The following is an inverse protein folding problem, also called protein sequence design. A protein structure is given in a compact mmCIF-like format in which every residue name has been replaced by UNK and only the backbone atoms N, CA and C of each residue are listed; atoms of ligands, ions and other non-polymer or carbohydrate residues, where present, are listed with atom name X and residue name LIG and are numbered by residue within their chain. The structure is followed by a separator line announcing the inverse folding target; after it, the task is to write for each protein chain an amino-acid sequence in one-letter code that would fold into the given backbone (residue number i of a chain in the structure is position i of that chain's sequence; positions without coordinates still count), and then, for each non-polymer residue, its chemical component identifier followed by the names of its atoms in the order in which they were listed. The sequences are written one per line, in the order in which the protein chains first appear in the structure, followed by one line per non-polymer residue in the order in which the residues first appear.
data_IF_893300797229
#
_entry.id   IF_893300797229
#
_cell.length_a   1.000
_cell.length_b   1.000
_cell.length_c   1.000
_cell.angle_alpha   90.00
_cell.angle_beta   90.00
_cell.angle_gamma   90.00
#
_symmetry.space_group_name_H-M   'P 1'
#
loop_
_entity.id
_entity.type
_entity.pdbx_description
1 polymer ?
#
# COMPACT_ATOMS: atom_id res chain seq x y z
N UNK A 1 2.14 -10.76 -24.40
CA UNK A 1 2.22 -9.25 -23.42
C UNK A 1 3.57 -8.63 -24.12
N UNK A 2 2.79 -7.32 -23.83
CA UNK A 2 3.87 -6.38 -24.78
C UNK A 2 5.30 -6.15 -23.74
N UNK A 3 5.39 -6.40 -22.64
CA UNK A 3 6.52 -6.58 -22.05
C UNK A 3 7.10 -7.85 -22.09
N UNK A 4 6.64 -9.27 -22.27
CA UNK A 4 7.21 -10.35 -23.01
C UNK A 4 8.15 -10.13 -24.23
N UNK A 5 7.68 -9.30 -25.02
CA UNK A 5 8.30 -8.82 -26.27
C UNK A 5 9.26 -8.34 -26.11
N UNK A 6 9.15 -7.09 -25.27
CA UNK A 6 10.33 -6.23 -25.04
C UNK A 6 11.64 -7.05 -24.72
N UNK A 7 11.46 -7.97 -23.58
CA UNK A 7 12.05 -8.20 -22.88
C UNK A 7 13.04 -9.49 -23.90
N UNK A 8 12.19 -10.16 -24.59
CA UNK A 8 13.12 -10.91 -26.28
C UNK A 8 13.90 -10.52 -26.99
N UNK A 9 13.32 -9.25 -26.96
CA UNK A 9 14.17 -8.00 -28.35
C UNK A 9 15.23 -7.26 -27.51
N UNK A 10 15.42 -7.21 -26.61
CA UNK A 10 15.96 -6.39 -25.87
C UNK A 10 17.30 -6.33 -25.10
N UNK A 11 18.66 -6.26 -25.04
CA UNK A 11 19.21 -6.40 -24.07
C UNK A 11 19.19 -6.35 -22.45
N UNK A 12 19.32 -7.00 -21.51
CA UNK A 12 19.18 -6.99 -20.06
C UNK A 12 20.16 -5.73 -19.95
N UNK A 13 18.99 -4.38 -19.52
CA UNK A 13 19.59 -3.10 -19.26
C UNK A 13 18.57 -2.12 -18.55
N UNK A 14 18.78 -1.12 -17.22
CA UNK A 14 18.05 -0.67 -16.86
C UNK A 14 16.80 -0.21 -17.59
N UNK A 15 17.16 0.57 -18.79
CA UNK A 15 16.06 1.55 -19.40
C UNK A 15 15.11 0.17 -20.21
N UNK A 16 15.42 -0.85 -20.46
CA UNK A 16 14.42 -2.13 -20.70
C UNK A 16 13.55 -2.44 -19.77
N UNK A 17 14.11 -2.96 -18.73
CA UNK A 17 13.23 -2.76 -17.78
C UNK A 17 12.29 -1.55 -16.98
N UNK A 18 12.91 -0.26 -17.32
CA UNK A 18 12.45 1.06 -17.14
C UNK A 18 10.94 1.09 -18.12
N UNK A 19 11.04 0.68 -19.18
CA UNK A 19 10.05 0.16 -20.34
C UNK A 19 8.67 -1.17 -19.98
N UNK A 20 9.39 -1.54 -19.82
CA UNK A 20 8.65 -2.88 -19.36
C UNK A 20 7.79 -2.62 -17.98
N UNK A 21 8.15 -1.73 -16.80
CA UNK A 21 7.34 -1.50 -15.57
C UNK A 21 6.61 -0.26 -15.70
N UNK A 22 6.84 0.63 -16.77
CA UNK A 22 6.04 1.81 -17.45
C UNK A 22 4.92 1.28 -18.22
N UNK A 23 5.09 -0.01 -19.23
CA UNK A 23 3.87 -0.50 -19.53
C UNK A 23 2.55 -1.30 -18.87
N UNK A 24 3.40 -2.26 -17.80
CA UNK A 24 2.67 -2.70 -16.74
C UNK A 24 2.24 -1.64 -15.54
N UNK A 25 2.68 -0.46 -15.55
CA UNK A 25 1.67 0.34 -14.47
C UNK A 25 0.48 0.96 -15.30
N UNK A 26 0.56 1.13 -16.76
CA UNK A 26 -0.48 1.54 -17.61
C UNK A 26 -2.32 1.43 -16.99
N UNK A 27 -2.59 -0.27 -16.78
CA UNK A 27 -3.67 0.13 -16.47
C UNK A 27 -4.03 0.48 -14.41
N UNK A 28 -3.18 0.79 -13.86
CA UNK A 28 -3.13 1.39 -12.64
C UNK A 28 -3.00 2.94 -12.94
N UNK A 29 -2.19 3.16 -13.71
CA UNK A 29 -2.21 4.88 -14.07
C UNK A 29 -3.87 5.30 -14.64
N UNK A 30 -4.46 4.79 -15.52
CA UNK A 30 -6.10 4.30 -16.14
C UNK A 30 -6.70 4.66 -15.18
N UNK A 31 -6.79 3.63 -14.06
CA UNK A 31 -7.80 3.18 -12.60
C UNK A 31 -7.08 4.72 -11.87
N UNK A 32 -6.37 4.99 -11.85
CA UNK A 32 -5.90 6.67 -10.37
C UNK A 32 -6.70 7.68 -11.53
N UNK A 33 -6.55 7.37 -12.76
CA UNK A 33 -7.33 8.78 -13.28
C UNK A 33 -8.56 8.80 -13.36
N UNK A 34 -9.53 7.82 -12.43
CA UNK A 34 -10.81 8.39 -11.99
C UNK A 34 -10.69 9.14 -10.86
N UNK A 35 -10.98 10.43 -10.64
CA UNK A 35 -10.74 11.31 -9.35
C UNK A 35 -11.29 11.10 -8.30
N UNK A 36 -13.25 10.47 -8.41
CA UNK A 36 -13.36 10.18 -7.06
C UNK A 36 -13.03 8.72 -6.82
N UNK A 37 -12.36 7.94 -7.08
CA UNK A 37 -11.57 6.95 -6.91
C UNK A 37 -10.54 7.27 -5.67
N UNK A 38 -9.59 8.44 -6.57
CA UNK A 38 -8.31 8.81 -6.01
C UNK A 38 -8.71 9.90 -4.30
N UNK A 39 -9.98 10.88 -4.95
CA UNK A 39 -10.69 11.43 -4.03
C UNK A 39 -10.66 10.38 -2.24
N UNK A 40 -11.57 9.47 -2.40
CA UNK A 40 -11.82 8.41 -1.86
C UNK A 40 -10.99 7.56 -0.90
N UNK A 41 -10.07 7.13 -1.63
CA UNK A 41 -8.42 7.08 -0.97
C UNK A 41 -8.28 7.92 0.12
N UNK A 42 -7.78 9.79 -0.63
CA UNK A 42 -7.83 10.21 0.17
C UNK A 42 -8.76 10.80 1.67
N UNK A 43 -9.86 10.10 1.11
CA UNK A 43 -10.68 9.77 2.39
C UNK A 43 -10.17 8.88 3.87
N UNK A 44 -10.01 7.93 3.11
CA UNK A 44 -8.76 6.56 4.07
C UNK A 44 -7.71 7.31 4.92
N UNK A 45 -7.06 7.50 3.96
CA UNK A 45 -5.63 8.25 4.69
C UNK A 45 -6.13 9.39 5.88
N UNK A 46 -7.30 10.85 5.44
CA UNK A 46 -7.30 11.35 6.17
C UNK A 46 -8.33 10.68 7.26
N UNK A 47 -8.79 9.88 7.73
CA UNK A 47 -9.58 9.31 8.57
C UNK A 47 -9.01 8.44 9.06
N UNK A 48 -8.03 7.81 9.18
CA UNK A 48 -7.12 6.72 9.64
C UNK A 48 -5.81 8.02 10.56
N UNK A 49 -5.46 8.91 9.35
CA UNK A 49 -4.53 9.60 10.14
C UNK A 49 -5.17 10.93 11.60
N UNK A 50 -6.21 11.02 11.31
CA UNK A 50 -7.01 12.08 12.25
C UNK A 50 -7.43 10.33 13.75
N UNK A 51 -7.76 9.45 13.18
CA UNK A 51 -8.08 8.40 14.35
C UNK A 51 -7.09 7.96 15.12
N UNK A 52 -5.36 7.69 14.02
CA UNK A 52 -4.60 7.59 14.92
C UNK A 52 -3.66 8.73 15.76
N UNK A 53 -3.57 10.30 15.18
CA UNK A 53 -3.69 11.10 16.23
C UNK A 53 -4.39 11.99 17.21
N UNK A 54 -5.67 11.40 17.23
CA UNK A 54 -7.01 11.59 18.45
C UNK A 54 -7.30 12.88 17.80
N UNK A 55 -7.46 13.22 16.82
CA UNK A 55 -7.68 14.99 16.16
C UNK A 55 -9.05 14.59 15.63
N UNK A 56 -10.13 15.41 16.10
CA UNK A 56 -11.44 15.65 15.34
C UNK A 56 -12.10 16.08 13.83
N UNK A 57 -11.24 16.88 13.75
CA UNK A 57 -10.95 17.83 12.64
C UNK A 57 -10.29 17.11 11.35
N UNK A 58 -10.79 16.00 10.34
CA UNK A 58 -10.39 15.39 9.94
C UNK A 58 -10.02 15.66 8.61
N UNK A 59 -11.30 16.91 8.18
CA UNK A 59 -10.53 17.95 6.79
C UNK A 59 -9.38 18.51 6.83
N UNK A 60 -9.00 19.13 8.01
CA UNK A 60 -7.57 19.77 8.66
C UNK A 60 -6.33 18.89 8.09
N UNK A 61 -6.82 17.58 8.12
CA UNK A 61 -5.43 15.88 8.27
C UNK A 61 -4.81 16.12 6.89
N UNK A 62 -3.60 16.44 6.32
CA UNK A 62 -3.13 15.74 4.86
C UNK A 62 -3.79 14.65 4.52
N UNK A 63 -3.74 14.82 3.18
CA UNK A 63 -4.37 13.73 2.31
C UNK A 63 -2.77 12.03 2.47
N UNK A 64 -1.66 12.75 2.32
CA UNK A 64 -0.48 12.06 2.35
C UNK A 64 -0.37 11.33 3.68
N UNK A 65 0.06 9.51 3.49
CA UNK A 65 0.01 8.91 4.86
C UNK A 65 0.98 8.60 4.86
N UNK A 66 2.07 7.92 5.93
CA UNK A 66 3.35 7.15 5.33
C UNK A 66 2.83 5.62 5.58
N UNK A 67 1.60 5.05 6.19
CA UNK A 67 1.90 3.83 5.99
C UNK A 67 0.63 3.54 4.48
N UNK A 68 0.39 4.33 3.88
CA UNK A 68 0.10 3.73 2.64
C UNK A 68 1.21 2.93 1.65
N UNK A 69 0.29 2.09 0.82
CA UNK A 69 1.38 0.69 0.01
C UNK A 69 1.90 1.51 -1.28
N UNK A 70 1.61 2.75 -1.37
CA UNK A 70 2.11 3.46 -2.67
C UNK A 70 3.88 4.04 -1.62
N UNK A 71 4.01 3.50 -0.79
CA UNK A 71 5.27 3.88 -0.23
C UNK A 71 6.52 2.51 -0.73
N UNK A 72 5.35 1.21 -1.02
CA UNK A 72 6.48 -0.29 -1.67
C UNK A 72 6.42 0.37 -3.07
N UNK A 73 5.92 1.01 -4.14
CA UNK A 73 5.97 0.90 -5.45
C UNK A 73 7.35 1.06 -5.88
N UNK A 74 7.97 2.07 -5.43
CA UNK A 74 9.61 2.53 -5.87
C UNK A 74 10.32 1.10 -5.27
N UNK A 75 10.40 1.12 -4.18
CA UNK A 75 11.34 -0.39 -3.52
C UNK A 75 11.18 -1.18 -4.62
N UNK A 76 10.06 -2.18 -4.69
CA UNK A 76 9.29 -3.28 -5.36
C UNK A 76 9.73 -2.63 -6.87
N UNK A 77 9.62 -1.52 -7.51
CA UNK A 77 9.91 -1.16 -8.86
C UNK A 77 11.73 -1.73 -9.26
N UNK A 78 12.36 -1.12 -8.29
CA UNK A 78 13.56 -1.03 -8.03
C UNK A 78 14.77 -2.65 -7.58
N UNK A 79 14.06 -3.10 -6.83
CA UNK A 79 14.64 -4.51 -6.73
C UNK A 79 13.84 -5.04 -7.78
N UNK A 80 13.05 -5.27 -8.58
CA UNK A 80 12.29 -6.00 -9.64
C UNK A 80 13.36 -5.78 -10.51
N UNK A 81 13.32 -4.57 -11.22
CA UNK A 81 14.62 -4.75 -12.07
C UNK A 81 16.02 -4.47 -12.14
N UNK A 82 16.46 -4.27 -10.83
CA UNK A 82 17.74 -4.77 -10.41
C UNK A 82 17.96 -6.29 -10.49
N UNK A 83 16.93 -6.99 -9.41
CA UNK A 83 16.88 -8.12 -9.66
C UNK A 83 16.92 -9.07 -10.85
N UNK A 84 16.51 -8.57 -11.97
CA UNK A 84 15.87 -9.12 -13.28
C UNK A 84 17.13 -8.77 -13.99
N UNK A 85 17.92 -7.54 -13.71
CA UNK A 85 19.39 -7.09 -14.81
C UNK A 85 20.20 -8.05 -14.11
N UNK A 86 20.46 -7.93 -12.92
CA UNK A 86 21.54 -9.10 -12.16
C UNK A 86 21.20 -10.48 -12.86
N UNK A 87 19.82 -10.56 -12.88
CA UNK A 87 19.52 -12.43 -13.19
C UNK A 87 19.93 -12.84 -14.49
N UNK A 88 19.94 -11.63 -15.43
CA UNK A 88 20.11 -12.21 -16.76
C UNK A 88 21.66 -12.00 -17.15
N UNK A 89 22.46 -11.06 -16.17
CA UNK A 89 23.65 -11.12 -15.92
C UNK A 89 24.65 -11.89 -15.86
N UNK A 90 24.00 -12.93 -15.05
CA UNK A 90 24.73 -14.11 -13.85
C UNK A 90 24.53 -15.66 -15.00
N UNK A 91 22.96 -15.77 -15.42
CA UNK A 91 22.75 -16.50 -15.46
C UNK A 91 22.15 -16.83 -17.30
N UNK A 92 22.72 -17.26 -18.03
CA UNK A 92 22.31 -17.28 -19.55
C UNK A 92 21.09 -18.20 -19.29
N UNK A 93 20.12 -17.43 -20.57
CA UNK A 93 18.49 -18.00 -20.62
C UNK A 93 17.54 -18.62 -19.55
N UNK A 94 17.51 -17.31 -18.04
CA UNK A 94 16.88 -17.92 -16.75
C UNK A 94 15.47 -18.39 -16.77
N UNK A 95 15.35 -19.66 -16.30
CA UNK A 95 13.76 -20.51 -16.75
C UNK A 95 12.59 -19.22 -16.13
N UNK A 96 11.14 -19.86 -16.10
CA UNK A 96 10.59 -18.91 -15.67
C UNK A 96 10.42 -18.82 -13.96
N UNK A 97 10.53 -20.20 -13.87
CA UNK A 97 10.72 -20.53 -11.89
C UNK A 97 11.72 -19.69 -11.05
N UNK A 98 12.81 -19.33 -12.16
CA UNK A 98 13.79 -18.48 -11.26
C UNK A 98 13.57 -17.29 -11.50
N UNK A 99 13.27 -16.50 -12.27
CA UNK A 99 12.33 -15.31 -12.89
C UNK A 99 11.21 -14.99 -11.97
N UNK A 100 10.69 -15.89 -11.06
CA UNK A 100 9.54 -15.93 -10.30
C UNK A 100 10.31 -15.45 -9.21
N UNK A 101 10.93 -16.50 -8.70
CA UNK A 101 11.51 -16.74 -7.17
C UNK A 101 12.70 -15.00 -7.64
N UNK A 102 12.84 -14.24 -8.19
CA UNK A 102 13.85 -13.36 -8.24
C UNK A 102 12.47 -11.87 -7.95
N UNK A 103 11.74 -11.82 -8.48
CA UNK A 103 10.69 -11.09 -8.73
C UNK A 103 9.68 -10.74 -7.19
N UNK A 104 9.58 -12.02 -6.81
CA UNK A 104 8.90 -12.83 -5.40
C UNK A 104 9.94 -12.21 -3.95
N UNK A 105 11.02 -12.60 -4.53
CA UNK A 105 12.16 -12.06 -3.36
C UNK A 105 12.53 -10.62 -3.21
N UNK A 106 12.56 -10.23 -4.42
CA UNK A 106 12.27 -8.67 -4.38
C UNK A 106 11.27 -8.13 -3.64
N UNK A 107 9.42 -8.55 -4.09
CA UNK A 107 8.86 -8.22 -3.54
C UNK A 107 8.98 -8.38 -2.09
N UNK A 108 9.38 -9.41 -1.15
CA UNK A 108 9.59 -9.60 -0.18
C UNK A 108 10.33 -8.75 0.74
N UNK A 109 11.43 -8.56 0.18
CA UNK A 109 12.81 -7.86 0.69
C UNK A 109 11.82 -6.06 0.94
N UNK A 110 11.06 -5.59 0.16
CA UNK A 110 10.42 -4.27 -0.29
C UNK A 110 9.28 -3.95 0.97
N UNK A 111 8.79 -5.43 1.25
CA UNK A 111 7.59 -4.98 2.34
C UNK A 111 8.67 -5.77 3.46
N UNK A 112 9.55 -6.03 3.37
CA UNK A 112 10.67 -5.49 5.24
C UNK A 112 11.07 -4.47 4.93
N UNK A 113 11.47 -3.50 3.81
CA UNK A 113 12.20 -2.66 3.68
C UNK A 113 10.85 -1.46 4.57
N UNK A 114 9.70 -1.69 4.18
CA UNK A 114 8.62 -0.76 4.54
C UNK A 114 8.31 -1.27 6.32
N UNK A 115 8.13 -2.43 6.27
CA UNK A 115 7.91 -2.54 7.79
C UNK A 115 8.75 -1.90 8.78
N UNK A 116 10.28 -1.87 7.89
CA UNK A 116 11.40 -1.65 8.99
C UNK A 116 11.16 0.11 9.03
N UNK A 117 10.78 0.89 7.41
CA UNK A 117 10.48 2.21 8.00
C UNK A 117 9.32 2.76 8.61
N UNK A 118 8.59 2.02 8.55
CA UNK A 118 7.26 2.38 9.24
C UNK A 118 7.57 2.26 10.96
N UNK A 119 8.64 1.59 11.09
CA UNK A 119 9.07 0.77 12.80
C UNK A 119 10.02 2.07 12.95
N UNK A 120 10.79 3.04 12.52
CA UNK A 120 11.54 3.95 12.63
C UNK A 120 11.07 5.11 12.15
N UNK A 121 10.38 5.83 12.13
CA UNK A 121 9.36 7.07 11.64
C UNK A 121 10.07 8.53 12.43
N UNK A 122 10.35 9.46 11.65
CA UNK A 122 11.01 9.96 12.37
C UNK A 122 12.76 10.05 12.05
N UNK A 123 13.38 8.89 11.72
CA UNK A 123 14.97 8.87 11.39
C UNK A 123 14.84 9.14 9.78
N UNK A 124 16.31 10.08 9.56
CA UNK A 124 16.36 10.34 8.23
C UNK A 124 15.91 9.42 7.04
N UNK A 125 16.53 8.38 7.31
CA UNK A 125 16.73 6.89 6.33
C UNK A 125 15.37 6.94 5.99
N UNK A 126 14.16 6.41 7.01
CA UNK A 126 12.92 6.04 7.06
C UNK A 126 12.35 7.35 6.20
N UNK A 127 12.41 8.59 6.31
CA UNK A 127 11.94 9.76 5.92
C UNK A 127 11.98 9.63 4.71
N UNK A 128 13.21 9.52 4.04
CA UNK A 128 14.00 9.15 2.45
C UNK A 128 13.27 8.55 2.02
N UNK A 129 12.96 6.71 2.40
CA UNK A 129 12.19 5.81 2.15
C UNK A 129 10.71 6.29 1.49
N UNK A 130 10.21 6.97 2.54
CA UNK A 130 8.81 7.47 2.33
C UNK A 130 8.74 8.47 1.44
N UNK A 131 9.73 9.54 0.99
CA UNK A 131 9.61 10.76 0.11
C UNK A 131 8.85 10.61 -0.70
N UNK A 132 9.46 9.30 -2.13
CA UNK A 132 8.62 8.77 -3.54
C UNK A 132 7.96 8.51 -3.08
N UNK A 133 6.99 7.70 -2.21
CA UNK A 133 5.54 7.25 -2.17
C UNK A 133 4.72 8.66 -1.74
N UNK A 134 5.07 9.56 -0.85
CA UNK A 134 4.32 10.40 -0.75
C UNK A 134 3.79 11.28 -1.72
N UNK A 135 4.93 11.32 -2.68
CA UNK A 135 5.28 12.38 -4.29
C UNK A 135 4.33 11.62 -4.74
N UNK A 136 4.04 10.32 -5.09
CA UNK A 136 2.99 9.35 -5.73
C UNK A 136 1.64 9.87 -4.84
N UNK A 137 1.25 10.10 -4.01
CA UNK A 137 0.51 9.88 -3.17
C UNK A 137 -0.53 11.60 -3.55
N UNK A 138 0.84 12.52 -3.62
CA UNK A 138 0.29 13.92 -3.55
C UNK A 138 -0.08 13.96 -5.33
N UNK A 139 0.41 13.41 -5.88
CA UNK A 139 0.27 13.94 -7.70
C UNK A 139 -1.04 13.13 -8.08
N UNK A 140 -0.41 12.10 -7.99
CA UNK A 140 -1.26 10.59 -8.50
C UNK A 140 -2.50 9.63 -7.85
N UNK A 141 -2.07 9.44 -6.37
CA UNK A 141 -2.83 8.01 -5.97
C UNK A 141 -4.28 8.95 -5.25
N UNK A 142 -3.81 10.10 -4.64
CA UNK A 142 -4.93 10.98 -3.75
C UNK A 142 -5.41 12.49 -4.35
N UNK A 143 -6.49 12.31 -4.05
CA UNK A 143 -6.98 13.85 -4.22
C UNK A 143 -7.92 14.46 -2.97
N UNK A 144 -8.35 15.68 -2.91
CA UNK A 144 -8.87 16.23 -1.74
C UNK A 144 -10.14 15.91 -2.08
N UNK A 145 -10.70 15.65 -0.95
CA UNK A 145 -12.36 14.85 -1.12
C UNK A 145 -13.01 15.83 -0.33
N UNK A 146 -14.38 16.06 -1.14
CA UNK A 146 -15.54 16.76 -0.66
C UNK A 146 -15.92 16.67 0.83
N UNK A 147 -16.79 17.35 1.79
CA UNK A 147 -17.24 17.12 2.39
C UNK A 147 -18.47 15.84 2.92
N UNK A 148 -19.27 15.50 1.48
CA UNK A 148 -19.98 14.88 1.11
C UNK A 148 -19.25 13.33 1.48
N UNK A 149 -17.69 13.02 1.11
CA UNK A 149 -17.20 11.53 0.75
C UNK A 149 -16.40 11.59 2.16
N UNK A 150 -16.05 12.72 2.97
CA UNK A 150 -15.50 12.83 4.03
C UNK A 150 -16.74 11.81 5.17
N UNK A 151 -17.59 12.52 4.74
CA UNK A 151 -18.80 11.94 5.89
C UNK A 151 -19.29 10.16 5.64
N UNK A 152 -18.71 9.89 4.43
CA UNK A 152 -19.38 8.56 4.27
C UNK A 152 -17.88 8.38 4.49
N UNK A 153 -16.98 8.24 4.67
CA UNK A 153 -15.39 7.59 4.93
C UNK A 153 -15.36 7.19 6.81
N UNK A 154 -15.97 8.71 7.35
CA UNK A 154 -15.95 8.83 9.06
C UNK A 154 -16.81 7.72 9.05
N UNK A 155 -18.43 7.57 8.54
CA UNK A 155 -19.39 6.79 8.89
C UNK A 155 -18.60 5.26 8.89
N UNK A 156 -18.05 4.59 7.37
CA UNK A 156 -17.37 3.49 7.61
C UNK A 156 -16.45 3.16 8.50
N UNK A 157 -15.65 4.38 8.67
CA UNK A 157 -14.29 4.40 9.90
C UNK A 157 -14.91 4.33 11.43
N UNK A 158 -16.58 4.84 11.81
CA UNK A 158 -16.82 4.26 12.99
C UNK A 158 -17.77 2.94 12.87
N UNK A 159 -18.09 2.99 11.84
CA UNK A 159 -18.88 0.98 11.83
C UNK A 159 -17.26 0.23 12.22
N UNK A 160 -16.57 0.69 11.54
CA UNK A 160 -15.36 -0.77 11.36
C UNK A 160 -14.58 -0.82 13.33
N UNK A 161 -14.83 0.58 13.71
CA UNK A 161 -14.55 0.90 15.21
C UNK A 161 -15.47 0.15 16.32
N UNK A 162 -16.52 0.04 15.92
CA UNK A 162 -17.82 -0.30 16.34
C UNK A 162 -17.89 -1.70 16.72
N UNK A 163 -17.39 -2.26 15.35
CA UNK A 163 -17.21 -4.02 15.37
C UNK A 163 -15.72 -4.20 16.05
N UNK A 164 -14.93 -3.76 15.57
CA UNK A 164 -13.69 -4.42 16.47
C UNK A 164 -14.00 -4.07 18.02
N UNK A 165 -14.92 -2.99 18.64
CA UNK A 165 -14.87 -3.37 19.89
C UNK A 165 -15.88 -4.57 20.51
N UNK A 166 -16.81 -4.47 19.38
CA UNK A 166 -17.19 -5.98 20.23
C UNK A 166 -16.67 -6.87 19.51
N UNK A 167 -15.99 -6.95 18.56
CA UNK A 167 -14.99 -8.43 18.56
C UNK A 167 -14.38 -8.28 20.35
N UNK A 168 -13.44 -7.66 20.67
CA UNK A 168 -12.44 -7.30 21.26
C UNK A 168 -12.87 -7.34 22.88
N UNK A 169 -14.87 -7.47 23.08
CA UNK A 169 -15.22 -7.17 24.02
C UNK A 169 -15.37 -8.79 24.49
N UNK A 170 -15.19 -9.01 26.11
CA UNK A 170 -14.69 -10.30 26.74
C UNK A 170 -16.39 -11.01 26.36
N UNK A 171 -16.65 -12.31 26.13
CA UNK A 171 -17.76 -13.03 26.68
C UNK A 171 -18.60 -12.07 27.45
N UNK A 172 -19.98 -11.94 27.31
CA UNK A 172 -20.59 -11.78 28.25
C UNK A 172 -20.59 -12.68 29.51
N UNK A 173 -20.40 -12.94 30.51
CA UNK A 173 -20.46 -13.41 31.81
C UNK A 173 -22.03 -13.82 31.65
N UNK A 174 -22.03 -15.14 31.45
CA UNK A 174 -23.53 -15.63 31.32
C UNK A 174 -24.43 -15.39 32.92
N UNK A 175 -25.05 -14.08 32.97
CA UNK A 175 -25.90 -13.80 33.87
C UNK A 175 -27.50 -14.84 33.17
N UNK A 176 -27.01 -16.01 33.83
CA UNK A 176 -27.81 -17.07 33.03
C UNK A 176 -28.05 -18.38 33.65
N UNK A 177 -27.31 -18.94 34.50
CA UNK A 177 -27.48 -20.20 35.17
C UNK A 177 -27.11 -20.33 36.66
N UNK A 178 -28.07 -19.57 37.34
CA UNK A 178 -28.38 -20.24 38.77
C UNK A 178 -29.82 -20.28 39.68
N UNK A 179 -30.72 -20.28 38.74
CA UNK A 179 -32.33 -20.53 39.30
C UNK A 179 -32.70 -21.98 38.63
N UNK A 180 -31.86 -23.24 38.00
CA UNK A 180 -32.57 -24.44 37.46
C UNK A 180 -32.36 -25.59 39.05
N UNK A 181 -31.72 -25.61 39.88
CA UNK A 181 -31.12 -26.30 40.58
C UNK A 181 -31.69 -26.47 41.86
N UNK A 182 -33.03 -26.29 42.32
CA UNK A 182 -33.85 -26.10 43.44
C UNK A 182 -35.48 -26.58 43.03
N UNK A 183 -35.53 -27.49 42.44
CA UNK A 183 -36.80 -28.74 42.39
C UNK A 183 -36.71 -29.75 42.20
#
# INVERSE_FOLDING_TARGET
AATGLLRRRLPASALREGLAQAIGAVPAMVALMDRDLAAYHGVEHKAIAAYEQGVEDVASVPKEHDRCGSNLIVPMMLLSAGGTVLLERLVDEPGPAVRAGVGLGGASIAVEMFAWSDRHHGDPLAEAFHTPGREIQRHLATKEPTSEQLEVGLAAMAEILRVEADYTAPPAADAGESERDLR
#
